data_IF_134232931749
#
_entry.id   IF_134232931749
#
_cell.length_a   1.000
_cell.length_b   1.000
_cell.length_c   1.000
_cell.angle_alpha   90.00
_cell.angle_beta   90.00
_cell.angle_gamma   90.00
#
_symmetry.space_group_name_H-M   'P 1'
#
loop_
_entity.id
_entity.type
_entity.pdbx_description
1 polymer ?
#
# COMPACT_ATOMS: atom_id res chain seq x y z
N UNK A 1 31.34 24.75 -40.18
CA UNK A 1 31.84 23.72 -39.16
C UNK A 1 31.24 24.58 -37.82
N UNK A 2 31.13 24.44 -36.73
CA UNK A 2 30.89 24.38 -35.18
C UNK A 2 30.48 25.82 -34.97
N UNK A 3 29.01 25.84 -34.61
CA UNK A 3 28.31 25.24 -33.61
C UNK A 3 28.54 25.93 -31.97
N UNK A 4 27.59 27.14 -31.75
CA UNK A 4 27.10 27.50 -30.28
C UNK A 4 28.72 27.90 -29.34
N UNK A 5 28.61 28.98 -28.90
CA UNK A 5 27.90 29.56 -27.45
C UNK A 5 27.33 31.00 -27.20
N UNK A 6 25.87 30.62 -27.36
CA UNK A 6 24.74 31.61 -26.76
C UNK A 6 25.00 31.59 -25.22
N UNK A 7 25.54 32.55 -24.73
CA UNK A 7 25.91 33.21 -23.24
C UNK A 7 23.82 33.39 -22.94
N UNK A 8 23.05 32.26 -22.44
CA UNK A 8 22.06 32.89 -21.49
C UNK A 8 22.05 32.84 -20.60
N UNK A 9 21.68 34.55 -20.68
CA UNK A 9 21.26 35.64 -19.44
C UNK A 9 19.96 34.46 -18.18
N UNK A 10 20.00 34.22 -17.46
CA UNK A 10 19.32 34.04 -16.38
C UNK A 10 18.73 34.96 -15.82
N UNK A 11 17.20 35.33 -16.64
CA UNK A 11 16.39 36.48 -16.26
C UNK A 11 16.21 35.48 -14.53
N UNK A 12 16.25 36.25 -13.71
CA UNK A 12 15.79 35.65 -12.21
C UNK A 12 14.30 36.41 -11.95
N UNK A 13 13.06 35.69 -12.19
CA UNK A 13 11.98 36.65 -11.84
C UNK A 13 11.88 36.14 -10.03
N UNK A 14 12.16 37.09 -9.84
CA UNK A 14 11.23 37.09 -8.03
C UNK A 14 9.69 37.00 -8.70
N UNK A 15 9.37 36.03 -8.34
CA UNK A 15 7.93 35.67 -7.63
C UNK A 15 7.67 36.05 -6.31
N UNK A 16 7.01 37.44 -6.01
CA UNK A 16 6.37 37.61 -5.14
C UNK A 16 5.85 36.54 -4.05
N UNK A 17 6.52 35.85 -3.23
CA UNK A 17 5.61 34.61 -2.21
C UNK A 17 4.31 36.05 -1.48
N UNK A 18 3.04 35.60 -1.72
CA UNK A 18 2.26 36.05 -0.80
C UNK A 18 2.53 35.60 0.48
N UNK A 19 1.93 36.74 0.67
CA UNK A 19 2.28 36.23 2.48
C UNK A 19 1.39 35.50 2.98
N UNK A 20 1.75 34.67 3.89
CA UNK A 20 0.62 33.49 4.71
C UNK A 20 -0.08 34.05 5.85
N UNK A 21 -1.70 34.39 4.80
CA UNK A 21 -2.30 34.79 5.80
C UNK A 21 -2.46 33.54 7.41
N UNK A 22 -2.63 34.64 8.51
CA UNK A 22 -2.40 33.73 9.82
C UNK A 22 -4.04 32.83 9.89
N UNK A 23 -3.70 31.40 9.43
CA UNK A 23 -4.31 30.26 9.87
C UNK A 23 -5.14 30.37 11.45
N UNK A 24 -6.53 30.90 11.14
CA UNK A 24 -6.59 30.80 12.92
C UNK A 24 -7.00 29.23 12.98
N UNK A 25 -6.08 28.75 14.44
CA UNK A 25 -6.94 27.47 14.50
C UNK A 25 -8.12 27.48 14.92
N UNK A 26 -9.19 26.55 13.85
CA UNK A 26 -10.49 26.00 14.22
C UNK A 26 -10.36 25.73 15.38
N UNK A 27 -11.47 25.86 16.43
CA UNK A 27 -12.00 24.81 17.81
C UNK A 27 -12.44 23.70 16.95
N UNK A 28 -12.15 22.85 17.47
CA UNK A 28 -12.67 21.75 17.22
C UNK A 28 -14.36 21.05 16.94
N UNK A 29 -15.35 21.86 17.23
CA UNK A 29 -16.84 21.87 17.48
C UNK A 29 -16.77 22.93 15.89
N UNK A 30 -16.05 23.51 15.46
CA UNK A 30 -16.18 23.83 13.85
C UNK A 30 -15.81 23.82 12.69
N UNK A 31 -15.11 23.40 12.58
CA UNK A 31 -14.18 21.93 11.64
C UNK A 31 -15.20 21.53 11.04
N UNK A 32 -15.29 21.41 9.73
CA UNK A 32 -15.86 20.58 8.76
C UNK A 32 -15.75 19.27 9.33
N UNK A 33 -16.86 18.49 9.10
CA UNK A 33 -17.17 16.99 9.68
C UNK A 33 -16.67 16.19 7.85
N UNK A 34 -16.21 14.74 8.62
CA UNK A 34 -15.99 14.26 6.61
C UNK A 34 -16.86 14.06 5.85
N UNK A 35 -18.30 13.54 6.45
CA UNK A 35 -19.23 13.87 5.03
C UNK A 35 -19.73 14.80 4.49
N UNK A 36 -19.03 16.12 5.21
CA UNK A 36 -19.58 17.42 4.36
C UNK A 36 -18.44 17.53 3.67
N UNK A 37 -17.19 16.84 3.91
CA UNK A 37 -15.72 17.18 2.91
C UNK A 37 -16.05 16.51 1.88
N UNK A 38 -16.54 15.17 1.88
CA UNK A 38 -16.68 13.63 0.77
C UNK A 38 -17.96 14.66 0.14
N UNK A 39 -19.07 15.18 0.77
CA UNK A 39 -19.93 15.61 -0.09
C UNK A 39 -19.49 16.87 -0.61
N UNK A 40 -18.74 17.22 -0.61
CA UNK A 40 -18.61 19.28 -1.28
C UNK A 40 -17.77 18.31 -2.48
N UNK A 41 -16.56 17.32 -2.27
CA UNK A 41 -15.76 17.12 -3.12
C UNK A 41 -16.85 16.20 -4.52
N UNK A 42 -18.02 15.63 -4.00
CA UNK A 42 -18.85 15.31 -5.41
C UNK A 42 -19.75 15.95 -5.91
N UNK A 43 -19.55 17.13 -5.06
CA UNK A 43 -20.48 18.19 -5.64
C UNK A 43 -19.26 19.31 -6.48
N UNK A 44 -17.57 18.93 -6.47
CA UNK A 44 -17.26 19.80 -7.29
C UNK A 44 -16.55 21.15 -6.32
N UNK A 45 -16.81 21.27 -5.28
CA UNK A 45 -16.88 22.55 -4.16
C UNK A 45 -15.36 22.22 -3.67
N UNK A 46 -14.54 23.69 -3.68
CA UNK A 46 -13.37 23.89 -3.84
C UNK A 46 -13.28 24.15 -2.20
N UNK A 47 -13.29 23.54 -0.72
CA UNK A 47 -12.77 23.46 0.29
C UNK A 47 -11.78 24.18 0.24
N UNK A 48 -11.46 24.88 1.57
CA UNK A 48 -10.17 25.90 1.55
C UNK A 48 -9.81 25.22 2.61
N UNK A 49 -8.26 25.53 3.02
CA UNK A 49 -7.47 25.41 4.62
C UNK A 49 -8.40 26.89 5.48
N UNK A 50 -8.83 25.93 6.75
CA UNK A 50 -9.53 27.23 7.37
C UNK A 50 -11.05 27.38 7.24
N UNK A 51 -11.80 26.80 5.90
CA UNK A 51 -13.00 26.75 6.43
C UNK A 51 -13.97 26.27 7.20
N UNK A 52 -14.69 26.51 7.99
CA UNK A 52 -15.54 26.03 9.38
C UNK A 52 -16.74 25.40 8.54
N UNK A 53 -17.59 24.48 9.25
CA UNK A 53 -18.55 24.03 8.70
C UNK A 53 -19.56 24.94 7.91
N UNK A 54 -19.82 26.00 8.49
CA UNK A 54 -20.78 26.62 8.45
C UNK A 54 -20.61 27.07 7.18
N UNK A 55 -19.42 27.33 6.89
CA UNK A 55 -18.53 28.14 5.55
C UNK A 55 -18.49 27.02 4.22
N UNK A 56 -18.14 25.86 4.83
CA UNK A 56 -18.72 24.44 3.44
C UNK A 56 -20.08 24.25 3.15
N UNK A 57 -20.65 24.24 4.19
CA UNK A 57 -22.15 24.09 4.06
C UNK A 57 -22.94 25.06 2.86
N UNK A 58 -22.40 26.07 3.21
CA UNK A 58 -23.13 27.59 2.79
C UNK A 58 -22.25 27.52 1.12
N UNK A 59 -20.89 27.16 0.60
CA UNK A 59 -20.26 26.36 -0.76
C UNK A 59 -20.86 25.61 -1.03
N UNK A 60 -21.45 24.76 -0.59
CA UNK A 60 -22.48 23.40 -0.96
C UNK A 60 -23.66 24.31 -1.43
N UNK A 61 -24.49 24.66 -0.62
CA UNK A 61 -26.11 25.83 -1.36
C UNK A 61 -25.88 26.63 -2.21
N UNK A 62 -24.74 27.14 -1.97
CA UNK A 62 -24.37 28.34 -3.35
C UNK A 62 -24.25 27.42 -4.85
N UNK A 63 -23.14 26.26 -4.81
CA UNK A 63 -23.08 25.33 -5.64
C UNK A 63 -24.47 24.80 -5.91
N UNK A 64 -25.55 23.95 -5.43
CA UNK A 64 -26.90 24.23 -5.37
C UNK A 64 -27.64 24.74 -6.45
N UNK A 65 -27.20 26.30 -6.02
CA UNK A 65 -28.00 27.54 -6.29
C UNK A 65 -28.01 27.91 -8.02
N UNK A 66 -26.44 27.47 -8.09
CA UNK A 66 -25.73 27.62 -9.29
C UNK A 66 -26.09 26.49 -10.34
N UNK A 67 -26.58 25.23 -10.24
CA UNK A 67 -26.47 24.06 -10.59
C UNK A 67 -27.66 23.14 -10.13
N UNK A 68 -29.28 23.60 -9.84
CA UNK A 68 -30.17 22.62 -9.69
C UNK A 68 -29.97 21.11 -9.89
N UNK A 69 -29.51 20.53 -10.84
CA UNK A 69 -29.47 19.41 -11.21
C UNK A 69 -27.49 18.86 -10.85
N UNK A 70 -27.63 19.24 -9.68
CA UNK A 70 -25.97 19.04 -9.09
C UNK A 70 -26.23 17.44 -8.23
N UNK A 71 -27.42 18.12 -7.82
CA UNK A 71 -27.52 16.59 -6.67
C UNK A 71 -28.19 15.46 -7.31
N UNK A 72 -28.31 15.34 -8.68
CA UNK A 72 -28.07 14.51 -9.94
C UNK A 72 -26.49 14.03 -9.95
N UNK A 73 -26.37 15.17 -10.90
CA UNK A 73 -24.82 14.52 -10.73
C UNK A 73 -24.06 13.96 -9.78
N UNK A 74 -24.18 14.49 -8.52
CA UNK A 74 -23.30 13.84 -7.66
C UNK A 74 -23.95 12.56 -7.29
N UNK A 75 -25.01 12.18 -7.25
CA UNK A 75 -25.37 11.07 -7.21
C UNK A 75 -24.93 9.98 -8.30
N UNK A 76 -24.92 10.75 -9.48
CA UNK A 76 -24.51 9.54 -11.00
C UNK A 76 -22.67 9.32 -10.60
N UNK A 77 -21.94 10.60 -9.88
CA UNK A 77 -21.09 10.50 -9.76
C UNK A 77 -20.37 9.20 -8.78
N UNK A 78 -21.42 9.34 -7.70
CA UNK A 78 -21.08 8.50 -6.44
C UNK A 78 -21.31 7.01 -6.72
N UNK A 79 -22.75 6.95 -8.00
CA UNK A 79 -22.96 5.39 -8.16
C UNK A 79 -21.36 4.86 -9.45
N UNK A 80 -20.89 5.69 -10.32
CA UNK A 80 -19.98 5.53 -10.86
C UNK A 80 -18.51 5.06 -10.11
N UNK A 81 -18.29 5.84 -9.08
CA UNK A 81 -17.27 5.39 -8.44
C UNK A 81 -17.32 4.30 -7.52
N UNK A 82 -18.48 3.86 -6.91
CA UNK A 82 -18.98 2.52 -6.44
C UNK A 82 -18.97 1.63 -7.56
N UNK A 83 -19.08 2.01 -8.62
CA UNK A 83 -18.87 0.42 -9.69
C UNK A 83 -17.30 0.48 -10.02
N UNK A 84 -16.90 1.15 -10.68
CA UNK A 84 -15.38 0.97 -10.79
C UNK A 84 -14.64 0.43 -9.47
N UNK A 85 -15.23 0.67 -7.87
CA UNK A 85 -14.12 -0.21 -6.83
C UNK A 85 -14.80 -1.60 -7.06
N UNK A 86 -15.69 -1.75 -7.21
CA UNK A 86 -16.90 -2.78 -7.27
C UNK A 86 -16.26 -4.40 -7.75
N UNK A 87 -15.24 -4.15 -8.87
CA UNK A 87 -14.19 -5.42 -9.79
C UNK A 87 -13.14 -5.12 -8.76
N UNK A 88 -12.81 -4.26 -8.29
CA UNK A 88 -11.60 -4.43 -7.50
C UNK A 88 -11.47 -5.43 -6.13
N UNK A 89 -12.91 -4.88 -5.67
CA UNK A 89 -13.28 -6.20 -4.14
C UNK A 89 -13.44 -7.39 -4.45
N UNK A 90 -13.94 -7.63 -5.89
CA UNK A 90 -14.22 -9.00 -6.43
C UNK A 90 -12.78 -9.63 -6.76
N UNK A 91 -11.61 -9.19 -7.04
CA UNK A 91 -10.11 -9.53 -7.66
C UNK A 91 -10.00 -10.45 -5.87
N UNK A 92 -9.79 -8.70 -4.81
CA UNK A 92 -9.02 -9.03 -3.79
C UNK A 92 -9.46 -9.83 -3.07
N UNK A 93 -11.16 -10.41 -2.86
CA UNK A 93 -11.84 -11.91 -2.37
C UNK A 93 -11.08 -12.69 -3.10
N UNK A 94 -10.95 -12.95 -4.22
CA UNK A 94 -10.34 -14.10 -4.95
C UNK A 94 -8.89 -14.29 -4.17
N UNK A 95 -8.52 -13.17 -4.43
CA UNK A 95 -6.83 -13.14 -3.82
C UNK A 95 -6.42 -13.80 -2.52
N UNK A 96 -7.34 -13.16 -1.22
CA UNK A 96 -7.63 -13.51 0.14
C UNK A 96 -7.69 -14.72 0.02
N UNK A 97 -9.07 -15.02 -0.42
CA UNK A 97 -9.02 -17.00 -1.10
C UNK A 97 -8.31 -17.70 -1.23
N UNK A 98 -7.55 -17.26 -2.57
CA UNK A 98 -6.30 -18.24 -2.51
C UNK A 98 -5.09 -18.17 -1.47
N UNK A 99 -5.02 -17.19 -1.10
CA UNK A 99 -3.12 -17.16 0.04
C UNK A 99 -3.92 -17.59 1.16
N UNK A 100 -5.69 -17.75 1.77
CA UNK A 100 -5.62 -18.30 2.75
C UNK A 100 -5.71 -19.75 2.54
N UNK A 101 -5.88 -20.29 1.64
CA UNK A 101 -5.93 -21.70 1.15
C UNK A 101 -4.37 -22.21 1.14
N UNK A 102 -3.27 -20.82 0.52
CA UNK A 102 -1.84 -21.40 0.15
C UNK A 102 -1.54 -21.40 2.02
N UNK A 103 -2.01 -20.87 2.58
CA UNK A 103 -1.65 -21.08 4.34
C UNK A 103 -2.37 -22.23 5.22
N UNK A 104 -3.52 -22.48 4.57
CA UNK A 104 -4.02 -23.73 5.23
C UNK A 104 -3.22 -25.51 5.22
N UNK A 105 -2.49 -25.05 3.58
CA UNK A 105 -2.31 -26.47 2.77
C UNK A 105 -0.49 -26.31 3.06
N UNK A 106 0.27 -25.79 1.60
CA UNK A 106 1.41 -25.84 1.75
C UNK A 106 2.34 -24.83 2.79
N UNK A 107 1.82 -24.39 3.50
CA UNK A 107 2.18 -23.22 4.15
C UNK A 107 3.68 -22.47 4.38
N UNK A 108 4.57 -22.94 3.44
CA UNK A 108 5.83 -22.60 3.26
C UNK A 108 5.99 -22.04 1.86
N UNK A 109 6.61 -21.26 1.55
CA UNK A 109 7.05 -20.13 0.46
C UNK A 109 8.56 -20.12 -0.09
N UNK A 110 9.12 -19.74 -1.19
CA UNK A 110 10.16 -19.28 -1.59
C UNK A 110 9.61 -18.05 -1.62
N UNK A 111 10.00 -16.95 -1.60
CA UNK A 111 9.85 -15.60 -1.78
C UNK A 111 10.60 -14.76 -1.97
N UNK A 112 10.41 -14.03 -3.11
CA UNK A 112 11.53 -12.38 -3.32
C UNK A 112 10.25 -11.51 -3.46
N UNK A 113 10.63 -10.58 -2.91
CA UNK A 113 9.86 -9.16 -2.34
C UNK A 113 10.75 -8.17 -2.37
N UNK A 114 10.36 -7.01 -2.64
CA UNK A 114 10.92 -5.94 -2.44
C UNK A 114 10.51 -5.06 -1.07
N UNK A 115 11.06 -5.33 -0.44
CA UNK A 115 11.98 -4.30 1.33
C UNK A 115 12.66 -2.64 0.91
N UNK A 116 12.09 -1.96 1.00
CA UNK A 116 12.50 -0.24 0.62
C UNK A 116 12.72 -0.72 -0.67
N UNK A 117 14.11 -0.26 -0.89
CA UNK A 117 15.21 -0.39 -1.99
C UNK A 117 16.15 -1.56 -2.70
N UNK A 118 15.41 -2.48 -1.69
CA UNK A 118 16.37 -3.96 -1.84
C UNK A 118 14.99 -4.72 -1.89
N UNK A 119 16.01 -5.94 -2.95
CA UNK A 119 15.06 -7.14 -3.07
C UNK A 119 15.50 -8.31 -2.45
N UNK A 120 14.81 -9.02 -1.37
CA UNK A 120 14.93 -9.75 -0.32
C UNK A 120 14.33 -11.05 -0.96
N UNK A 121 15.38 -12.04 -0.80
CA UNK A 121 14.93 -13.73 -1.12
C UNK A 121 14.98 -14.30 0.08
N UNK A 122 13.97 -14.92 0.90
CA UNK A 122 14.10 -15.57 1.81
C UNK A 122 13.18 -16.85 2.05
N UNK A 123 12.80 -17.61 2.57
CA UNK A 123 12.06 -18.41 3.06
C UNK A 123 10.96 -18.31 4.25
N UNK A 124 9.34 -18.55 3.57
CA UNK A 124 8.39 -17.45 4.46
C UNK A 124 7.28 -19.05 4.56
N UNK A 125 7.22 -18.70 5.99
CA UNK A 125 5.87 -19.72 6.65
C UNK A 125 4.81 -18.45 6.46
N UNK A 126 3.62 -18.76 5.65
CA UNK A 126 2.50 -17.68 5.42
C UNK A 126 1.57 -18.53 6.44
N UNK A 127 1.04 -17.33 7.33
CA UNK A 127 0.08 -17.89 8.46
C UNK A 127 -1.46 -17.13 7.99
N UNK A 128 -1.65 -16.40 6.99
CA UNK A 128 -2.87 -15.88 6.78
C UNK A 128 -2.79 -14.45 6.00
N UNK A 129 -3.92 -13.95 5.47
CA UNK A 129 -3.47 -13.23 4.62
C UNK A 129 -5.18 -12.22 4.72
N UNK A 130 -4.84 -10.75 5.19
CA UNK A 130 -5.60 -9.82 5.12
C UNK A 130 -5.76 -8.71 4.44
N UNK A 131 -6.73 -7.92 4.19
CA UNK A 131 -7.03 -6.73 4.05
C UNK A 131 -6.28 -5.40 4.80
N UNK A 132 -5.07 -5.27 4.20
CA UNK A 132 -4.72 -3.76 4.62
C UNK A 132 -5.49 -2.77 3.88
N UNK A 133 -6.24 -2.68 4.24
CA UNK A 133 -6.89 -1.12 4.01
C UNK A 133 -6.65 -0.57 2.59
N UNK A 134 -6.02 0.95 2.34
CA UNK A 134 -5.34 1.11 1.44
C UNK A 134 -4.74 0.47 0.22
N UNK A 135 -3.87 -0.31 0.68
CA UNK A 135 -2.81 -0.83 -0.08
C UNK A 135 -3.16 -2.22 -0.48
N UNK A 136 -3.92 -2.49 -0.42
CA UNK A 136 -4.07 -3.77 -0.74
C UNK A 136 -4.23 -5.16 0.05
N UNK A 137 -4.28 -6.65 -0.30
CA UNK A 137 -4.13 -8.21 0.15
C UNK A 137 -2.66 -8.16 0.75
N UNK A 138 -2.08 -8.18 2.16
CA UNK A 138 -1.07 -8.41 2.76
C UNK A 138 -1.24 -9.79 3.32
N UNK A 139 0.10 -10.32 3.21
CA UNK A 139 0.52 -11.75 4.43
C UNK A 139 0.82 -11.61 5.45
N UNK A 140 0.93 -12.25 6.47
CA UNK A 140 0.84 -12.11 7.78
C UNK A 140 2.05 -13.96 7.60
N UNK A 141 3.54 -13.63 7.70
CA UNK A 141 4.26 -14.63 7.69
C UNK A 141 5.01 -15.17 8.77
N UNK A 142 6.05 -15.47 8.82
CA UNK A 142 7.19 -15.74 9.39
C UNK A 142 7.76 -15.99 8.49
N UNK A 143 9.17 -15.31 9.14
CA UNK A 143 10.40 -15.53 7.97
C UNK A 143 11.48 -16.61 9.52
N UNK A 144 12.09 -16.87 8.89
CA UNK A 144 13.33 -17.88 9.79
C UNK A 144 14.44 -17.31 10.59
N UNK A 145 14.86 -17.41 11.51
CA UNK A 145 16.05 -17.14 12.42
C UNK A 145 17.00 -18.40 12.60
N UNK A 146 18.14 -17.87 12.16
CA UNK A 146 19.19 -19.43 12.53
C UNK A 146 19.57 -18.92 13.92
N UNK A 147 19.21 -20.11 14.80
CA UNK A 147 19.24 -20.02 16.34
C UNK A 147 20.38 -21.29 16.77
N UNK A 148 21.21 -21.50 17.85
CA UNK A 148 22.06 -22.13 17.74
C UNK A 148 21.42 -22.01 19.68
N UNK A 149 21.38 -23.43 19.88
CA UNK A 149 20.85 -23.87 20.95
C UNK A 149 22.03 -25.14 21.52
N UNK A 150 22.62 -25.04 22.93
CA UNK A 150 23.57 -26.04 23.57
C UNK A 150 22.98 -27.36 23.55
N UNK A 151 21.67 -27.82 23.50
CA UNK A 151 21.04 -29.44 22.92
C UNK A 151 21.06 -30.01 21.31
N UNK A 152 20.40 -29.25 20.75
CA UNK A 152 19.72 -28.95 19.42
C UNK A 152 20.94 -28.89 18.77
N UNK A 153 21.66 -27.65 18.90
CA UNK A 153 22.81 -27.15 17.79
C UNK A 153 22.54 -26.29 17.35
N UNK A 154 22.53 -26.46 16.27
CA UNK A 154 22.00 -24.95 15.16
C UNK A 154 20.53 -25.43 14.44
N UNK A 155 19.64 -24.33 14.46
CA UNK A 155 18.20 -25.16 13.94
C UNK A 155 17.68 -23.68 13.44
N UNK A 156 16.43 -23.91 12.47
CA UNK A 156 15.66 -22.45 12.39
C UNK A 156 14.35 -22.57 13.28
N UNK A 157 14.31 -21.29 13.25
CA UNK A 157 12.92 -20.61 13.97
C UNK A 157 11.69 -19.78 13.44
N UNK A 158 11.27 -20.14 13.00
CA UNK A 158 10.13 -19.31 12.04
C UNK A 158 9.21 -18.38 13.35
N UNK A 159 10.03 -16.89 13.88
CA UNK A 159 9.36 -16.50 14.83
C UNK A 159 9.20 -15.05 14.18
N UNK A 160 9.90 -15.04 13.63
CA UNK A 160 10.50 -13.15 13.24
C UNK A 160 9.17 -13.19 12.12
N UNK A 161 8.49 -12.15 12.73
CA UNK A 161 7.09 -11.69 11.97
C UNK A 161 6.97 -10.65 10.88
N UNK A 162 6.52 -11.10 9.66
CA UNK A 162 6.58 -10.12 8.32
C UNK A 162 5.34 -10.09 7.65
N UNK A 163 4.76 -8.84 7.69
CA UNK A 163 3.92 -8.20 6.85
C UNK A 163 4.60 -8.06 5.61
N UNK A 164 4.15 -8.83 4.58
CA UNK A 164 4.53 -8.52 3.24
C UNK A 164 3.29 -8.05 2.31
N UNK A 165 3.44 -7.04 1.65
CA UNK A 165 2.49 -6.86 0.51
C UNK A 165 2.36 -7.75 -0.61
N UNK A 166 1.08 -7.98 -1.13
CA UNK A 166 1.20 -9.02 -2.30
C UNK A 166 1.74 -8.65 -3.41
N UNK A 167 1.47 -6.93 -3.32
CA UNK A 167 2.17 -6.37 -4.74
C UNK A 167 3.62 -6.44 -4.72
N UNK A 168 4.36 -5.89 -3.78
CA UNK A 168 5.83 -6.15 -3.71
C UNK A 168 6.09 -7.89 -3.89
N UNK A 169 5.82 -8.96 -3.52
CA UNK A 169 5.93 -10.27 -3.86
C UNK A 169 5.87 -10.40 -5.83
N UNK A 170 7.50 -10.17 -5.88
CA UNK A 170 8.01 -10.45 -7.08
C UNK A 170 8.01 -12.02 -7.88
N UNK A 171 8.29 -12.77 -7.22
CA UNK A 171 8.15 -14.32 -7.12
C UNK A 171 7.74 -15.04 -6.00
N UNK A 172 7.11 -15.91 -5.91
CA UNK A 172 6.96 -17.19 -5.29
C UNK A 172 6.88 -18.35 -5.55
N UNK A 173 7.61 -19.31 -4.57
CA UNK A 173 7.32 -21.12 -5.03
C UNK A 173 6.90 -22.10 -3.93
N UNK A 174 5.40 -22.44 -3.97
CA UNK A 174 5.74 -23.42 -2.32
C UNK A 174 6.36 -24.54 -2.25
N UNK A 175 7.24 -24.85 -1.17
CA UNK A 175 7.78 -25.53 -0.33
C UNK A 175 7.04 -26.69 0.23
N UNK A 176 7.78 -27.49 0.86
CA UNK A 176 7.39 -29.17 1.63
C UNK A 176 7.32 -27.91 2.81
N UNK A 177 7.20 -28.56 3.92
CA UNK A 177 7.10 -28.39 5.28
C UNK A 177 8.26 -29.02 5.28
N UNK A 178 9.00 -27.93 7.01
CA UNK A 178 10.24 -27.86 7.52
C UNK A 178 10.07 -28.68 8.63
N UNK A 179 8.49 -29.09 8.95
CA UNK A 179 8.28 -29.70 10.41
C UNK A 179 9.09 -30.83 11.06
N UNK A 180 10.00 -31.46 9.89
CA UNK A 180 9.89 -33.17 10.20
C UNK A 180 11.63 -33.76 10.65
N UNK A 181 12.84 -32.69 10.38
CA UNK A 181 14.00 -33.35 10.75
C UNK A 181 15.26 -31.95 10.78
N UNK A 182 15.35 -31.61 12.00
CA UNK A 182 16.00 -30.39 12.57
C UNK A 182 17.45 -30.62 11.61
N UNK A 183 18.42 -31.97 11.54
CA UNK A 183 19.08 -32.19 10.76
C UNK A 183 19.29 -31.86 8.72
N UNK A 184 18.54 -31.96 8.44
CA UNK A 184 17.72 -31.45 7.14
C UNK A 184 17.33 -30.22 6.75
N UNK A 185 16.62 -29.33 7.99
CA UNK A 185 16.29 -27.89 7.65
C UNK A 185 17.09 -27.05 6.72
N UNK A 186 18.22 -26.76 8.09
CA UNK A 186 19.29 -25.57 6.91
C UNK A 186 19.73 -26.38 5.98
N UNK A 187 20.02 -27.38 5.28
CA UNK A 187 20.66 -27.65 3.80
C UNK A 187 19.29 -27.23 2.90
N UNK A 188 18.03 -27.63 3.33
CA UNK A 188 17.11 -27.50 2.71
C UNK A 188 17.10 -25.86 2.67
N UNK A 189 16.84 -25.44 3.41
CA UNK A 189 16.98 -23.31 3.36
C UNK A 189 17.99 -22.91 2.77
N UNK A 190 19.01 -23.01 3.00
CA UNK A 190 20.32 -23.05 2.11
C UNK A 190 19.89 -22.82 0.61
N UNK A 191 19.63 -24.45 0.29
CA UNK A 191 19.50 -24.75 -1.29
C UNK A 191 18.05 -23.75 -2.02
N UNK A 192 17.27 -23.71 -1.17
CA UNK A 192 15.88 -22.95 -1.24
C UNK A 192 16.33 -21.54 -1.54
N UNK A 193 17.06 -21.24 -0.80
CA UNK A 193 17.33 -19.74 -0.91
C UNK A 193 18.47 -19.62 -2.22
N UNK A 194 19.55 -20.28 -2.23
CA UNK A 194 20.27 -20.15 -3.53
C UNK A 194 19.57 -20.60 -4.68
N UNK A 195 18.51 -20.99 -4.76
CA UNK A 195 17.63 -21.12 -5.93
C UNK A 195 16.95 -19.98 -6.43
N UNK A 196 16.96 -19.30 -5.20
CA UNK A 196 16.04 -18.00 -5.23
C UNK A 196 16.79 -16.78 -5.58
N UNK A 197 18.19 -16.98 -5.04
CA UNK A 197 18.73 -15.83 -5.35
C UNK A 197 19.43 -15.85 -7.00
N UNK A 198 19.34 -17.17 -7.65
CA UNK A 198 19.52 -17.55 -9.25
C UNK A 198 18.27 -16.49 -9.54
N UNK A 199 17.14 -16.93 -9.13
CA UNK A 199 16.10 -16.38 -9.74
C UNK A 199 15.86 -14.48 -9.90
N UNK A 200 16.41 -14.30 -8.75
CA UNK A 200 16.37 -12.73 -8.53
C UNK A 200 17.26 -12.05 -9.16
N UNK A 201 18.01 -12.77 -9.84
CA UNK A 201 19.18 -11.65 -11.04
C UNK A 201 18.70 -11.87 -12.22
N UNK A 202 17.28 -12.75 -12.23
CA UNK A 202 17.01 -12.43 -13.85
C UNK A 202 15.93 -11.69 -13.42
N UNK A 203 15.00 -11.21 -12.21
CA UNK A 203 13.60 -10.59 -12.39
C UNK A 203 14.14 -8.73 -12.66
#
# INVERSE_FOLDING_TARGET
MGLFDLFRAKARVTKKVPTKSKTVPLQPRDRPTKKQLDYAKLCGVAVRPGMNRSAVSSAIDAAFKADPKLGFKAAARKKRDDTKHAGQYAERDKLLKKWNQFADGPEYMLAIYEKGKNVVVDVLRVNEADESGKTGVSLFCEAPKLRKDKHLGEHLEFERVVKLNVKKLLYHEPLPRFQDDHDTEIDRYQKAVKRGLGIAKKL
#
